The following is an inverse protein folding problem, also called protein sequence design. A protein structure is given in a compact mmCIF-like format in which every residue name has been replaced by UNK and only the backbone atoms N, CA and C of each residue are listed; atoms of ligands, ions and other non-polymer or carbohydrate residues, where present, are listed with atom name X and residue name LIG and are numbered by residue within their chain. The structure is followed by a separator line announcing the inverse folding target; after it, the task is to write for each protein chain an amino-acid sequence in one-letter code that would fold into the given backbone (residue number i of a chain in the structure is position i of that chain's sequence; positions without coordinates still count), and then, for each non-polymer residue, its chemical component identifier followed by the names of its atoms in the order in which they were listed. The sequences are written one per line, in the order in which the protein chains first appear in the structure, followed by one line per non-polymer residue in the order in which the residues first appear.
data_IF_933774692662
#
_entry.id   IF_933774692662
#
_cell.length_a   1.000
_cell.length_b   1.000
_cell.length_c   1.000
_cell.angle_alpha   90.00
_cell.angle_beta   90.00
_cell.angle_gamma   90.00
#
_symmetry.space_group_name_H-M   'P 1'
#
loop_
_entity.id
_entity.type
_entity.pdbx_description
1 polymer ?
#
# COMPACT_ATOMS: atom_id res chain seq x y z
N UNK A 1 -28.41 -22.44 9.05
CA UNK A 1 -27.44 -22.46 8.01
C UNK A 1 -26.13 -22.83 8.50
N UNK A 2 -25.10 -23.67 7.43
CA UNK A 2 -24.00 -24.03 8.04
C UNK A 2 -23.25 -23.62 8.28
N UNK A 3 -22.08 -23.65 9.15
CA UNK A 3 -21.33 -22.62 10.34
C UNK A 3 -20.29 -21.99 8.77
N UNK A 4 -20.43 -22.57 7.37
CA UNK A 4 -19.47 -21.83 6.28
C UNK A 4 -20.50 -20.77 5.66
N UNK A 5 -21.41 -21.29 5.02
CA UNK A 5 -23.04 -20.47 4.87
C UNK A 5 -22.97 -18.99 5.44
N UNK A 6 -22.63 -18.91 7.08
CA UNK A 6 -22.81 -17.87 8.25
C UNK A 6 -21.50 -17.17 8.11
N UNK A 7 -20.31 -17.86 7.92
CA UNK A 7 -19.19 -16.67 7.82
C UNK A 7 -18.84 -16.32 6.37
N UNK A 8 -19.55 -16.86 5.33
CA UNK A 8 -19.33 -16.10 3.75
C UNK A 8 -20.84 -15.14 3.95
N UNK A 9 -21.83 -14.92 4.60
CA UNK A 9 -22.53 -14.36 4.73
C UNK A 9 -22.42 -12.80 5.23
N UNK A 10 -21.00 -12.99 6.84
CA UNK A 10 -20.59 -11.98 7.67
C UNK A 10 -19.74 -11.68 6.34
N UNK A 11 -19.11 -11.98 5.87
CA UNK A 11 -18.01 -11.38 5.25
C UNK A 11 -18.55 -10.69 3.83
N UNK A 12 -19.80 -10.91 3.30
CA UNK A 12 -20.71 -10.45 2.03
C UNK A 12 -21.03 -9.27 2.48
N UNK A 13 -21.57 -9.18 4.07
CA UNK A 13 -22.02 -7.78 4.58
C UNK A 13 -20.88 -6.55 4.81
N UNK A 14 -19.90 -7.12 5.03
CA UNK A 14 -19.02 -6.52 5.56
C UNK A 14 -18.42 -5.88 4.18
N UNK A 15 -18.13 -6.59 3.12
CA UNK A 15 -17.94 -6.28 1.88
C UNK A 15 -18.54 -5.00 1.29
N UNK A 16 -20.10 -5.29 0.97
CA UNK A 16 -20.89 -4.67 0.69
C UNK A 16 -21.27 -3.28 1.44
N UNK A 17 -20.83 -2.83 2.64
CA UNK A 17 -20.96 -2.23 3.52
C UNK A 17 -19.84 -1.26 3.20
N UNK A 18 -18.51 -2.17 3.47
CA UNK A 18 -17.54 -1.48 2.81
C UNK A 18 -17.42 -0.39 1.67
N UNK A 19 -18.14 -1.09 0.28
CA UNK A 19 -18.20 -0.72 -0.88
C UNK A 19 -19.67 0.34 -0.63
N UNK A 20 -20.09 0.16 -0.14
CA UNK A 20 -21.16 1.08 0.13
C UNK A 20 -20.34 2.71 0.61
N UNK A 21 -19.91 2.40 1.62
CA UNK A 21 -19.61 3.83 2.45
C UNK A 21 -18.35 4.40 1.19
N UNK A 22 -18.00 3.46 0.71
CA UNK A 22 -16.66 4.32 -0.29
C UNK A 22 -17.08 4.84 -1.80
N UNK A 23 -18.41 3.91 -1.82
CA UNK A 23 -18.49 4.29 -3.45
C UNK A 23 -20.03 5.76 -3.25
N UNK A 24 -20.67 5.73 -2.08
CA UNK A 24 -22.05 6.46 -1.82
C UNK A 24 -21.37 7.74 -2.20
N UNK A 25 -22.39 8.77 -2.74
CA UNK A 25 -22.10 9.83 -3.50
C UNK A 25 -21.02 10.09 -3.57
N UNK A 26 -20.25 9.63 -4.67
CA UNK A 26 -18.40 9.81 -4.73
C UNK A 26 -18.43 10.46 -5.54
N UNK A 27 -19.06 10.95 -6.70
CA UNK A 27 -19.45 12.39 -7.50
C UNK A 27 -19.18 13.37 -6.77
N UNK A 28 -19.96 13.66 -5.51
CA UNK A 28 -20.17 15.16 -4.69
C UNK A 28 -18.79 14.71 -3.59
N UNK A 29 -18.73 13.57 -2.82
CA UNK A 29 -17.56 13.44 -2.27
C UNK A 29 -16.03 13.36 -2.57
N UNK A 30 -16.03 13.65 -4.05
CA UNK A 30 -14.55 13.32 -4.49
C UNK A 30 -14.00 14.86 -4.81
N UNK A 31 -13.00 15.23 -3.80
CA UNK A 31 -12.02 15.94 -4.08
C UNK A 31 -11.22 15.71 -5.28
N UNK A 32 -11.30 17.01 -6.08
CA UNK A 32 -10.91 17.31 -7.38
C UNK A 32 -10.14 18.38 -7.56
N UNK A 33 -8.83 18.47 -7.68
CA UNK A 33 -7.61 19.21 -7.37
C UNK A 33 -6.70 19.34 -8.20
N UNK A 34 -5.24 19.60 -8.23
CA UNK A 34 -4.11 20.36 -9.15
C UNK A 34 -3.98 18.66 -9.68
N UNK A 35 -3.64 17.94 -8.57
CA UNK A 35 -2.92 16.68 -9.07
C UNK A 35 -4.24 15.20 -9.92
N UNK A 36 -5.20 15.34 -9.48
CA UNK A 36 -5.90 14.68 -10.13
C UNK A 36 -6.59 15.30 -11.62
N UNK A 37 -6.76 16.63 -11.89
CA UNK A 37 -6.44 17.15 -12.93
C UNK A 37 -4.86 16.29 -13.94
N UNK A 38 -3.48 16.95 -13.38
CA UNK A 38 -2.94 16.66 -14.12
C UNK A 38 -2.95 15.15 -14.41
N UNK A 39 -2.91 14.28 -13.43
CA UNK A 39 -3.17 12.99 -14.00
C UNK A 39 -4.43 12.29 -15.30
N UNK A 40 -5.30 13.28 -14.85
CA UNK A 40 -6.58 13.17 -15.66
C UNK A 40 -5.74 13.51 -17.17
N UNK A 41 -5.44 14.45 -17.31
CA UNK A 41 -5.07 15.08 -18.67
C UNK A 41 -3.44 13.80 -19.07
N UNK A 42 -2.48 13.47 -18.71
CA UNK A 42 -1.57 12.49 -18.71
C UNK A 42 -2.49 11.10 -18.96
N UNK A 43 -3.13 10.61 -18.87
CA UNK A 43 -4.19 8.83 -18.80
C UNK A 43 -4.99 9.91 -20.31
N UNK A 44 -5.49 10.63 -20.43
CA UNK A 44 -6.07 11.65 -21.39
C UNK A 44 -5.38 11.14 -22.52
N UNK A 45 -4.20 11.68 -22.63
CA UNK A 45 -3.15 11.90 -23.97
C UNK A 45 -2.82 10.44 -24.38
N UNK A 46 -3.04 9.63 -23.22
CA UNK A 46 -2.46 8.24 -23.34
C UNK A 46 -3.82 7.65 -24.62
N UNK A 47 -4.87 8.00 -23.87
CA UNK A 47 -6.22 7.08 -24.85
C UNK A 47 -6.60 7.83 -25.55
N UNK A 48 -5.98 9.06 -25.85
CA UNK A 48 -6.62 10.00 -27.39
C UNK A 48 -5.60 10.19 -28.22
N UNK A 49 -4.26 10.35 -28.22
CA UNK A 49 -3.30 10.47 -28.68
C UNK A 49 -1.73 9.34 -28.78
N UNK A 50 -2.08 8.32 -28.18
CA UNK A 50 -1.13 7.11 -27.87
C UNK A 50 0.09 7.59 -27.65
N UNK A 51 0.05 8.73 -26.62
CA UNK A 51 0.94 9.32 -26.35
C UNK A 51 1.99 8.96 -24.61
N UNK A 52 2.91 7.92 -25.32
CA UNK A 52 3.14 6.72 -23.91
C UNK A 52 3.91 7.43 -22.94
N UNK A 53 4.47 7.32 -21.74
CA UNK A 53 4.93 7.88 -20.72
C UNK A 53 5.88 7.03 -20.06
N UNK A 54 7.04 7.17 -19.44
CA UNK A 54 7.72 6.24 -19.03
C UNK A 54 8.01 6.73 -17.27
N UNK A 55 7.68 7.83 -16.75
CA UNK A 55 6.80 8.02 -16.02
C UNK A 55 5.79 8.14 -15.57
N UNK A 56 5.45 8.39 -13.78
CA UNK A 56 4.26 8.23 -13.32
C UNK A 56 4.73 9.89 -12.42
N UNK A 57 3.31 10.21 -11.48
CA UNK A 57 2.99 11.23 -10.69
C UNK A 57 4.77 11.51 -9.87
N UNK A 58 4.35 12.58 -9.96
CA UNK A 58 5.89 13.57 -9.01
C UNK A 58 5.30 13.09 -7.58
N UNK A 59 6.98 12.89 -7.14
CA UNK A 59 7.15 12.86 -5.41
C UNK A 59 6.74 13.97 -4.52
N UNK A 60 7.20 14.05 -3.29
CA UNK A 60 7.11 15.28 -2.84
C UNK A 60 8.45 15.93 -2.76
N UNK A 61 9.68 15.61 -3.38
CA UNK A 61 10.70 16.03 -3.21
C UNK A 61 10.59 16.43 -5.66
N UNK A 62 11.77 17.30 -5.81
CA UNK A 62 11.26 17.59 -6.78
C UNK A 62 12.62 16.82 -7.31
N UNK A 63 12.37 16.72 -9.04
CA UNK A 63 12.93 15.90 -9.78
C UNK A 63 12.18 14.59 -9.65
N UNK A 64 12.08 14.09 -9.04
CA UNK A 64 12.06 12.79 -8.44
C UNK A 64 10.25 12.08 -8.71
N UNK A 65 10.76 11.71 -9.93
CA UNK A 65 8.67 11.09 -10.43
C UNK A 65 8.98 9.08 -10.01
N UNK A 66 7.77 9.22 -9.80
CA UNK A 66 7.61 7.78 -9.75
C UNK A 66 7.12 6.76 -11.17
N UNK A 67 6.82 5.60 -11.14
CA UNK A 67 6.87 5.01 -12.39
C UNK A 67 5.58 5.13 -13.15
N UNK A 68 5.59 4.52 -14.10
CA UNK A 68 3.99 4.54 -14.68
C UNK A 68 3.01 4.06 -14.63
N UNK A 69 3.26 2.94 -13.48
CA UNK A 69 2.36 1.86 -13.67
C UNK A 69 0.70 2.65 -12.63
N UNK A 70 0.77 3.61 -12.02
CA UNK A 70 -0.74 4.14 -11.76
C UNK A 70 -1.61 4.82 -12.87
N UNK A 71 -1.12 5.79 -13.22
CA UNK A 71 -1.48 6.06 -14.60
C UNK A 71 -2.59 4.46 -15.91
N UNK A 72 -1.12 4.04 -15.85
CA UNK A 72 -1.70 2.83 -16.66
C UNK A 72 -3.28 1.31 -15.68
N UNK A 73 -2.87 2.57 -14.31
CA UNK A 73 -4.01 1.02 -13.67
C UNK A 73 -4.69 1.91 -13.24
N UNK A 74 -4.85 3.50 -13.25
CA UNK A 74 -6.43 4.29 -14.25
C UNK A 74 -6.77 4.13 -15.50
N UNK A 75 -6.05 4.16 -16.55
CA UNK A 75 -6.29 4.27 -17.61
C UNK A 75 -7.82 3.51 -17.98
N UNK A 76 -7.76 2.34 -18.06
CA UNK A 76 -9.46 1.18 -18.36
C UNK A 76 -10.24 2.10 -17.49
N UNK A 77 -10.11 2.89 -16.32
CA UNK A 77 -11.40 3.47 -15.78
C UNK A 77 -11.88 4.73 -16.11
N UNK A 78 -11.12 5.46 -16.35
CA UNK A 78 -10.86 6.72 -17.18
C UNK A 78 -11.60 6.65 -19.12
N UNK A 79 -11.25 5.24 -19.73
CA UNK A 79 -11.91 4.72 -20.78
C UNK A 79 -13.22 4.39 -20.56
N UNK A 80 -13.70 3.62 -19.73
CA UNK A 80 -14.83 3.31 -19.22
C UNK A 80 -15.76 4.60 -18.93
N UNK A 81 -15.00 5.32 -18.66
CA UNK A 81 -15.72 6.63 -17.83
C UNK A 81 -15.68 7.45 -18.84
N UNK A 82 -15.17 7.50 -19.82
CA UNK A 82 -15.31 8.39 -21.07
C UNK A 82 -14.65 9.66 -20.03
N UNK A 83 -13.60 9.79 -19.66
CA UNK A 83 -13.07 10.79 -19.22
C UNK A 83 -13.39 11.34 -17.88
N UNK A 84 -14.43 10.36 -17.30
CA UNK A 84 -15.00 11.07 -15.58
C UNK A 84 -14.31 10.37 -14.92
N UNK A 85 -13.30 11.23 -14.15
CA UNK A 85 -12.45 11.50 -12.67
C UNK A 85 -13.73 10.30 -11.92
N UNK A 86 -15.06 10.03 -11.54
CA UNK A 86 -15.66 9.26 -10.83
C UNK A 86 -15.65 7.85 -10.75
N UNK A 87 -15.55 7.77 -12.21
CA UNK A 87 -15.60 6.31 -12.42
C UNK A 87 -14.48 5.82 -12.19
N UNK A 88 -13.19 6.50 -11.88
CA UNK A 88 -11.70 6.27 -12.15
C UNK A 88 -11.57 5.84 -10.36
N UNK A 89 -12.09 7.18 -9.98
CA UNK A 89 -11.99 7.28 -8.34
C UNK A 89 -13.05 5.65 -8.06
N UNK A 90 -14.25 5.58 -8.39
CA UNK A 90 -14.81 4.16 -8.31
C UNK A 90 -13.91 2.55 -8.59
N UNK A 91 -13.02 2.66 -9.48
CA UNK A 91 -12.09 1.48 -9.35
C UNK A 91 -11.25 1.58 -8.59
N UNK A 92 -10.42 2.66 -8.01
CA UNK A 92 -9.71 2.63 -7.31
C UNK A 92 -10.70 2.04 -5.70
N UNK A 93 -11.54 2.55 -5.65
CA UNK A 93 -12.17 2.30 -3.93
C UNK A 93 -12.95 0.65 -4.28
N UNK A 94 -12.93 0.04 -5.54
CA UNK A 94 -13.14 -1.23 -5.65
C UNK A 94 -11.97 -2.12 -5.15
N UNK A 95 -10.07 -1.69 -5.75
CA UNK A 95 -9.54 -2.01 -5.20
C UNK A 95 -9.33 -1.76 -3.24
N UNK A 96 -9.59 -0.88 -3.16
CA UNK A 96 -9.98 -0.68 -1.31
C UNK A 96 -10.88 -2.29 -0.63
N UNK A 97 -11.76 -2.08 -1.76
CA UNK A 97 -12.68 -3.49 -0.75
C UNK A 97 -12.02 -4.68 -1.48
N UNK A 98 -11.21 -4.56 -2.46
CA UNK A 98 -10.45 -6.04 -2.60
C UNK A 98 -9.17 -5.87 -1.68
N UNK A 99 -9.06 -5.16 -0.90
CA UNK A 99 -7.84 -5.53 -0.04
C UNK A 99 -8.27 -5.60 1.62
N UNK A 100 -9.79 -4.91 1.93
CA UNK A 100 -10.57 -5.94 3.02
C UNK A 100 -10.38 -7.25 2.60
N UNK A 101 -10.67 -7.61 1.38
CA UNK A 101 -11.05 -9.16 0.96
C UNK A 101 -9.76 -9.60 1.09
N UNK A 102 -8.70 -9.74 0.84
CA UNK A 102 -7.49 -10.08 0.96
C UNK A 102 -6.99 -10.03 2.41
N UNK A 103 -7.21 -8.79 2.89
CA UNK A 103 -7.10 -9.25 4.81
C UNK A 103 -7.97 -10.05 5.54
N UNK A 104 -8.95 -9.98 5.24
CA UNK A 104 -9.49 -11.25 6.07
C UNK A 104 -9.52 -12.50 5.04
N UNK A 105 -8.81 -12.95 3.90
CA UNK A 105 -8.18 -14.00 3.57
C UNK A 105 -7.17 -14.52 3.98
N UNK A 106 -6.01 -13.50 4.03
CA UNK A 106 -4.54 -13.67 5.13
C UNK A 106 -4.89 -14.02 6.52
N UNK A 107 -5.56 -13.18 7.13
CA UNK A 107 -6.12 -13.49 8.72
C UNK A 107 -6.67 -14.56 9.01
N UNK A 108 -7.99 -14.82 7.77
CA UNK A 108 -8.20 -16.36 8.00
C UNK A 108 -7.23 -17.87 8.12
N UNK A 109 -6.36 -17.24 6.84
CA UNK A 109 -4.90 -18.35 6.86
C UNK A 109 -4.46 -18.56 8.09
N UNK A 110 -3.69 -17.72 8.52
CA UNK A 110 -2.78 -17.06 9.06
C UNK A 110 -3.49 -17.89 11.06
N UNK A 111 -4.60 -17.34 11.29
CA UNK A 111 -4.88 -17.20 12.74
C UNK A 111 -6.53 -17.26 13.10
N UNK A 112 -7.17 -18.13 11.87
CA UNK A 112 -8.53 -19.01 11.49
C UNK A 112 -9.41 -17.67 11.49
N UNK A 113 -10.94 -17.87 11.10
CA UNK A 113 -11.84 -17.55 10.38
C UNK A 113 -12.15 -16.20 11.88
N UNK A 114 -12.27 -15.94 13.13
CA UNK A 114 -12.51 -15.12 13.55
C UNK A 114 -11.56 -13.59 13.57
N UNK A 115 -10.52 -14.24 13.22
CA UNK A 115 -9.35 -12.88 13.15
C UNK A 115 -9.32 -12.07 11.56
N UNK A 116 -9.54 -13.24 10.79
CA UNK A 116 -9.67 -12.86 9.49
C UNK A 116 -11.11 -11.66 9.18
N UNK A 117 -12.20 -12.33 10.00
CA UNK A 117 -13.55 -11.42 9.54
C UNK A 117 -13.32 -10.16 10.93
N UNK A 118 -12.40 -10.36 11.98
CA UNK A 118 -11.94 -9.12 12.64
C UNK A 118 -11.33 -7.87 12.21
N UNK A 119 -10.11 -8.74 11.28
CA UNK A 119 -9.32 -7.57 10.38
C UNK A 119 -9.93 -6.84 9.42
N UNK A 120 -11.14 -7.79 8.71
CA UNK A 120 -11.75 -6.93 7.67
C UNK A 120 -12.60 -6.19 8.22
N UNK A 121 -13.43 -6.33 9.12
CA UNK A 121 -14.44 -5.48 10.03
C UNK A 121 -13.36 -3.82 10.29
N UNK A 122 -12.37 -4.16 11.02
CA UNK A 122 -11.70 -3.00 11.53
C UNK A 122 -11.18 -2.34 10.38
N UNK A 123 -10.55 -2.92 9.48
CA UNK A 123 -10.06 -2.27 8.11
C UNK A 123 -11.37 -1.75 7.30
N UNK A 124 -11.90 -2.10 6.86
CA UNK A 124 -13.31 -2.16 6.11
C UNK A 124 -14.28 -1.01 6.11
N UNK A 125 -14.42 -0.65 7.91
CA UNK A 125 -15.15 0.28 8.29
C UNK A 125 -14.61 1.59 8.95
N UNK A 126 -12.80 1.13 8.69
CA UNK A 126 -12.25 2.50 9.32
C UNK A 126 -12.08 4.06 8.64
N UNK A 127 -12.74 4.66 9.68
CA UNK A 127 -13.14 6.18 9.11
C UNK A 127 -12.36 6.87 8.44
N UNK A 128 -10.90 6.30 8.30
CA UNK A 128 -9.34 6.89 7.76
C UNK A 128 -9.40 6.01 6.49
N UNK A 129 -9.63 5.12 6.86
CA UNK A 129 -9.12 4.24 5.01
C UNK A 129 -10.40 4.28 3.86
N UNK A 130 -11.95 4.85 4.73
CA UNK A 130 -12.84 4.74 3.89
C UNK A 130 -13.07 6.43 3.58
N UNK A 131 -12.26 7.32 3.80
CA UNK A 131 -12.31 8.56 3.30
C UNK A 131 -11.16 8.59 2.32
N UNK A 132 -10.02 8.38 2.87
CA UNK A 132 -8.72 8.40 1.68
C UNK A 132 -8.98 7.54 0.73
N UNK A 133 -9.69 6.56 0.47
CA UNK A 133 -10.11 5.63 -0.67
C UNK A 133 -10.98 6.18 -1.56
N UNK A 134 -11.72 7.07 -1.63
CA UNK A 134 -12.30 8.05 -1.88
C UNK A 134 -11.26 8.78 -2.94
N UNK A 135 -10.37 9.41 -2.40
CA UNK A 135 -9.22 10.43 -3.18
C UNK A 135 -8.42 9.68 -4.32
N UNK A 136 -8.83 10.35 -5.12
CA UNK A 136 -7.52 9.63 -6.43
C UNK A 136 -6.31 10.14 -6.50
N UNK A 137 -5.61 9.18 -5.90
CA UNK A 137 -3.94 9.50 -5.57
C UNK A 137 -3.59 8.16 -5.79
N UNK A 138 -2.32 7.79 -6.02
CA UNK A 138 -1.72 6.91 -6.19
C UNK A 138 -1.28 6.32 -4.88
N UNK A 139 -1.11 6.55 -3.50
CA UNK A 139 -1.03 5.92 -2.39
C UNK A 139 -2.47 5.05 -2.61
N UNK A 140 -3.77 4.86 -3.15
CA UNK A 140 -4.32 4.90 -2.53
C UNK A 140 -4.68 3.18 -3.22
N UNK A 141 -4.06 2.82 -4.07
CA UNK A 141 -3.96 1.00 -4.69
C UNK A 141 -3.01 0.41 -3.44
N UNK A 142 -2.01 1.35 -3.01
CA UNK A 142 -0.76 0.33 -2.34
C UNK A 142 -1.11 -0.72 -1.09
N UNK A 143 -2.49 -0.35 -0.39
CA UNK A 143 -2.95 -1.54 0.49
C UNK A 143 -3.09 -2.67 -0.17
N UNK A 144 -3.74 -2.98 -0.92
CA UNK A 144 -4.11 -3.97 -2.01
C UNK A 144 -2.78 -4.38 -2.61
N UNK A 145 -2.18 -4.00 -3.33
CA UNK A 145 -0.69 -4.48 -3.70
C UNK A 145 0.29 -4.79 -2.76
N UNK A 146 0.17 -4.31 -1.61
CA UNK A 146 1.35 -4.78 -0.40
C UNK A 146 0.30 -6.33 0.40
N UNK A 147 -0.88 -6.38 0.19
CA UNK A 147 -1.62 -7.58 0.98
C UNK A 147 -1.54 -8.72 -0.36
N UNK A 148 -1.18 -8.25 -1.75
CA UNK A 148 -0.97 -9.21 -2.44
C UNK A 148 0.66 -9.73 -2.50
N UNK A 149 1.48 -8.97 -2.07
CA UNK A 149 2.64 -9.14 -2.19
C UNK A 149 2.66 -10.04 -0.53
N UNK A 150 2.43 -9.63 0.27
CA UNK A 150 2.39 -10.53 1.76
C UNK A 150 1.66 -11.86 1.71
N UNK A 151 0.78 -12.36 0.62
CA UNK A 151 -0.10 -13.01 0.36
C UNK A 151 0.79 -14.10 -0.23
N UNK A 152 1.89 -13.55 -0.97
CA UNK A 152 3.17 -14.14 -2.17
C UNK A 152 3.58 -14.82 -1.32
N UNK A 153 4.25 -14.01 -0.17
CA UNK A 153 5.49 -14.34 1.08
C UNK A 153 4.82 -15.57 1.74
N UNK A 154 3.78 -15.06 2.06
CA UNK A 154 2.54 -16.15 3.30
C UNK A 154 2.73 -17.65 2.22
N UNK A 155 2.76 -17.62 0.95
CA UNK A 155 2.49 -18.97 -0.12
C UNK A 155 3.56 -19.81 0.10
N UNK A 156 4.84 -18.44 -0.33
CA UNK A 156 6.61 -19.01 -0.13
C UNK A 156 6.88 -20.01 1.38
N UNK A 157 6.54 -19.37 1.94
CA UNK A 157 6.77 -19.69 3.63
C UNK A 157 5.92 -20.85 4.39
N UNK A 158 4.81 -20.94 4.05
CA UNK A 158 3.95 -22.09 4.44
C UNK A 158 3.90 -23.22 3.15
N UNK A 159 3.22 -23.01 2.48
CA UNK A 159 3.42 -23.83 1.62
C UNK A 159 4.21 -24.07 0.48
N UNK A 160 5.65 -23.64 0.72
CA UNK A 160 6.77 -23.49 0.20
C UNK A 160 6.80 -23.69 -1.31
N UNK A 161 6.27 -22.87 -1.99
CA UNK A 161 6.26 -22.27 -3.57
C UNK A 161 7.01 -21.18 -4.01
N UNK A 162 8.44 -21.68 -4.49
CA UNK A 162 8.97 -20.80 -4.46
C UNK A 162 8.65 -19.45 -5.59
N UNK A 163 7.80 -19.75 -6.52
CA UNK A 163 7.34 -19.07 -7.44
C UNK A 163 7.02 -17.84 -7.64
N UNK A 164 6.09 -17.86 -6.20
CA UNK A 164 5.35 -16.68 -5.06
C UNK A 164 6.74 -16.02 -4.78
N UNK A 165 8.12 -15.81 -4.79
CA UNK A 165 8.82 -14.99 -4.46
C UNK A 165 9.55 -14.37 -5.69
N UNK A 166 8.99 -14.46 -7.42
CA UNK A 166 8.62 -14.04 -8.40
C UNK A 166 7.50 -12.95 -8.28
N UNK A 167 6.60 -13.58 -7.71
CA UNK A 167 5.43 -12.81 -7.82
C UNK A 167 5.31 -11.70 -6.48
N UNK A 168 5.93 -11.67 -5.58
CA UNK A 168 6.06 -10.74 -4.41
C UNK A 168 7.26 -9.95 -5.06
N UNK A 169 8.43 -10.27 -5.78
CA UNK A 169 9.11 -9.52 -6.29
C UNK A 169 8.12 -8.23 -6.94
N UNK A 170 7.60 -9.15 -7.93
CA UNK A 170 6.88 -7.91 -8.81
C UNK A 170 5.48 -6.84 -8.13
N UNK A 171 5.50 -7.65 -6.91
CA UNK A 171 4.43 -6.76 -6.62
C UNK A 171 4.85 -5.55 -5.67
N UNK A 172 6.03 -5.66 -4.94
CA UNK A 172 6.55 -4.99 -4.18
C UNK A 172 7.77 -3.94 -5.62
N UNK A 173 7.91 -4.24 -6.69
CA UNK A 173 8.22 -2.96 -7.56
C UNK A 173 7.17 -2.12 -8.17
N UNK A 174 6.20 -3.06 -7.76
CA UNK A 174 4.55 -2.32 -8.29
C UNK A 174 4.06 -1.13 -7.29
N UNK A 175 4.79 -1.36 -5.99
CA UNK A 175 4.38 -0.74 -4.69
C UNK A 175 5.14 0.26 -4.65
N UNK A 176 6.33 0.67 -5.70
CA UNK A 176 7.39 1.52 -5.38
C UNK A 176 6.99 2.90 -6.29
N UNK A 177 6.31 2.49 -7.59
CA UNK A 177 6.00 2.92 -8.59
C UNK A 177 4.32 3.61 -8.24
N UNK A 178 4.33 3.05 -7.04
CA UNK A 178 2.09 3.47 -6.19
C UNK A 178 3.00 4.75 -5.66
N UNK A 179 3.80 4.41 -4.45
CA UNK A 179 4.35 5.39 -2.86
C UNK A 179 5.22 5.05 -2.80
N UNK A 180 6.53 5.55 -3.46
CA UNK A 180 7.90 5.40 -2.90
C UNK A 180 8.82 5.43 -1.46
N UNK A 181 7.81 6.58 -0.92
CA UNK A 181 8.17 6.76 0.51
C UNK A 181 7.72 6.00 1.85
N UNK A 182 7.09 5.36 1.58
CA UNK A 182 6.52 4.07 2.29
C UNK A 182 6.89 2.56 1.68
N UNK A 183 6.37 2.14 0.47
CA UNK A 183 6.74 1.10 -0.39
C UNK A 183 8.40 0.71 -0.07
N UNK A 184 9.49 1.78 -0.08
CA UNK A 184 10.96 1.62 0.03
C UNK A 184 11.10 0.99 1.19
N UNK A 185 10.39 0.89 2.33
CA UNK A 185 10.84 0.34 3.46
C UNK A 185 9.83 -1.39 3.85
N UNK A 186 9.19 -1.76 2.60
CA UNK A 186 9.18 -3.37 2.03
C UNK A 186 10.33 -4.27 1.32
N UNK A 187 11.15 -3.71 0.67
CA UNK A 187 12.34 -4.03 0.68
C UNK A 187 13.06 -4.85 1.56
N UNK A 188 13.64 -4.32 2.77
CA UNK A 188 14.54 -4.53 3.86
C UNK A 188 13.67 -6.04 4.62
N UNK A 189 12.22 -6.02 4.81
CA UNK A 189 11.39 -6.71 5.16
C UNK A 189 11.54 -7.90 4.27
N UNK A 190 11.42 -7.95 2.84
CA UNK A 190 11.25 -9.22 1.96
C UNK A 190 13.14 -9.70 2.33
N UNK A 191 14.32 -9.00 1.96
CA UNK A 191 15.24 -9.28 1.94
C UNK A 191 15.38 -10.20 3.36
N UNK A 192 15.14 -9.62 4.50
CA UNK A 192 15.20 -10.22 6.02
C UNK A 192 14.38 -11.41 5.72
N UNK A 193 13.11 -11.56 5.50
CA UNK A 193 12.41 -12.84 5.20
C UNK A 193 13.06 -13.89 3.93
N UNK A 194 13.76 -13.32 2.90
CA UNK A 194 14.23 -14.38 2.29
C UNK A 194 15.48 -15.30 2.54
N UNK A 195 16.29 -14.02 3.37
CA UNK A 195 17.29 -14.85 4.24
C UNK A 195 17.19 -15.99 5.02
N UNK A 196 16.01 -15.21 5.86
CA UNK A 196 15.76 -15.91 6.97
C UNK A 196 14.65 -17.25 6.51
N UNK A 197 14.44 -17.43 5.63
CA UNK A 197 13.51 -18.52 5.05
C UNK A 197 14.03 -18.92 3.72
N UNK A 198 15.35 -18.86 3.52
CA UNK A 198 16.12 -19.23 2.24
C UNK A 198 16.66 -20.94 2.16
N UNK A 199 16.42 -21.25 3.24
CA UNK A 199 16.08 -23.29 3.21
C UNK A 199 15.15 -23.47 2.66
N UNK A 200 14.08 -22.83 2.52
CA UNK A 200 12.48 -23.05 1.52
C UNK A 200 12.63 -22.66 0.39
N UNK A 201 13.86 -21.90 0.02
CA UNK A 201 13.81 -21.64 -1.94
C UNK A 201 14.28 -22.96 -2.14
N UNK A 202 13.18 -23.46 -3.48
CA UNK A 202 13.49 -24.94 -3.67
C UNK A 202 14.94 -24.57 -4.52
N UNK A 203 15.13 -23.73 -5.67
CA UNK A 203 16.32 -22.61 -6.43
C UNK A 203 16.34 -21.32 -6.25
N UNK A 204 17.82 -21.19 -6.74
CA UNK A 204 18.25 -20.07 -6.69
C UNK A 204 17.84 -19.36 -8.19
N UNK A 205 17.20 -19.79 -8.79
CA UNK A 205 16.35 -19.46 -10.07
C UNK A 205 15.24 -18.51 -9.97
N UNK A 206 14.60 -18.88 -8.97
CA UNK A 206 13.58 -18.19 -8.37
C UNK A 206 13.79 -16.55 -8.11
N UNK A 207 14.97 -16.52 -6.90
CA UNK A 207 15.54 -15.39 -6.36
C UNK A 207 16.10 -14.41 -7.78
N UNK A 208 17.01 -15.28 -8.56
CA UNK A 208 17.01 -14.17 -9.51
C UNK A 208 16.38 -13.87 -10.75
N UNK A 209 15.31 -14.53 -10.40
CA UNK A 209 14.05 -14.23 -11.71
C UNK A 209 13.05 -13.28 -10.90
N UNK A 210 13.34 -13.31 -9.65
CA UNK A 210 12.70 -11.98 -8.92
C UNK A 210 13.58 -11.01 -8.78
N UNK A 211 14.58 -10.83 -8.30
CA UNK A 211 15.31 -9.86 -8.98
C UNK A 211 15.31 -9.30 -10.62
N UNK A 212 15.04 -10.02 -11.60
CA UNK A 212 14.89 -9.42 -12.55
C UNK A 212 13.23 -8.99 -12.93
N UNK A 213 12.59 -9.85 -12.30
CA UNK A 213 11.00 -9.23 -12.49
C UNK A 213 10.65 -8.17 -11.82
N UNK A 214 11.58 -7.73 -10.62
CA UNK A 214 11.27 -6.63 -9.96
C UNK A 214 12.19 -5.21 -10.55
N UNK A 215 13.82 -5.38 -10.96
CA UNK A 215 14.26 -4.67 -12.32
C UNK A 215 13.32 -4.45 -13.55
N UNK A 216 12.65 -5.11 -13.80
CA UNK A 216 11.75 -4.91 -15.10
C UNK A 216 10.45 -3.70 -14.78
N UNK A 217 10.12 -3.90 -13.49
CA UNK A 217 8.97 -2.50 -13.32
C UNK A 217 9.83 -1.37 -13.61
N UNK A 218 10.98 -1.58 -13.21
CA UNK A 218 11.57 0.33 -12.85
C UNK A 218 12.23 0.56 -14.30
N UNK A 219 12.64 -0.53 -15.32
CA UNK A 219 12.82 -0.21 -16.97
C UNK A 219 11.78 1.19 -17.14
N UNK A 220 11.17 1.43 -16.94
CA UNK A 220 10.49 2.92 -17.62
C UNK A 220 11.25 4.14 -16.94
N UNK A 221 11.51 4.06 -15.90
CA UNK A 221 12.43 5.11 -14.67
C UNK A 221 13.46 5.03 -15.49
N UNK A 222 14.27 3.72 -15.36
CA UNK A 222 15.86 3.83 -15.91
C UNK A 222 16.26 4.18 -16.99
N UNK A 223 15.16 3.82 -18.55
CA UNK A 223 15.06 4.17 -19.53
C UNK A 223 14.81 5.85 -19.56
N UNK A 224 13.83 6.58 -19.00
CA UNK A 224 13.63 7.88 -19.00
C UNK A 224 15.11 8.33 -18.46
N UNK A 225 15.88 8.41 -17.11
CA UNK A 225 16.67 8.30 -16.89
C UNK A 225 17.73 8.77 -17.62
N UNK A 226 17.84 7.76 -18.78
CA UNK A 226 19.31 7.43 -19.69
C UNK A 226 19.17 8.78 -20.57
N UNK A 227 17.52 8.64 -21.29
CA UNK A 227 17.06 9.45 -22.30
C UNK A 227 17.03 11.00 -21.80
N UNK A 228 17.15 11.45 -20.37
CA UNK A 228 17.51 13.44 -20.10
C UNK A 228 18.33 13.17 -19.36
N UNK A 229 19.95 12.75 -19.81
CA UNK A 229 20.82 13.15 -19.15
C UNK A 229 21.34 12.55 -17.69
N UNK A 230 20.53 11.48 -17.21
CA UNK A 230 20.35 11.20 -15.70
C UNK A 230 19.68 11.91 -14.54
N UNK A 231 18.99 12.92 -15.32
CA UNK A 231 18.10 13.50 -14.38
C UNK A 231 17.90 13.61 -13.04
N UNK A 232 17.18 11.84 -13.10
CA UNK A 232 16.19 11.45 -12.26
C UNK A 232 17.60 10.90 -11.00
N UNK A 233 18.36 10.57 -11.39
CA UNK A 233 19.91 10.29 -10.32
C UNK A 233 20.44 11.52 -10.15
N UNK A 234 20.56 12.67 -10.92
CA UNK A 234 20.73 13.50 -10.16
C UNK A 234 20.22 14.36 -9.18
N UNK A 235 18.90 14.24 -9.36
CA UNK A 235 17.85 14.14 -7.91
C UNK A 235 18.09 13.81 -6.82
N UNK A 236 17.83 12.21 -7.17
CA UNK A 236 18.41 11.45 -6.34
C UNK A 236 19.35 11.68 -5.21
N UNK A 237 20.84 12.17 -6.06
CA UNK A 237 22.25 12.28 -5.32
C UNK A 237 21.87 14.08 -4.61
N UNK A 238 21.20 15.05 -5.23
CA UNK A 238 20.90 16.16 -4.71
C UNK A 238 19.79 16.03 -3.48
N UNK A 239 19.17 15.29 -3.53
CA UNK A 239 18.30 15.23 -1.95
C UNK A 239 18.93 14.40 -1.57
N UNK A 240 19.50 13.19 -1.29
CA UNK A 240 19.74 12.33 -0.40
C UNK A 240 21.51 13.12 0.26
N UNK A 241 22.15 13.52 -0.58
CA UNK A 241 24.23 13.47 -0.29
C UNK A 241 24.03 15.08 -0.28
N UNK A 242 23.53 16.07 -0.72
CA UNK A 242 23.83 17.44 -1.06
C UNK A 242 22.69 18.02 -0.25
N UNK A 243 21.75 18.03 0.13
CA UNK A 243 20.40 19.05 0.73
C UNK A 243 20.72 18.28 2.37
N UNK A 244 21.58 16.95 2.89
CA UNK A 244 21.47 15.87 4.03
C UNK A 244 20.42 16.13 4.64
N UNK A 245 19.18 15.40 3.99
CA UNK A 245 18.11 15.17 4.40
C UNK A 245 18.26 14.43 5.49
N UNK A 246 18.68 13.53 5.98
CA UNK A 246 18.90 13.17 7.35
C UNK A 246 19.75 13.73 8.54
N UNK A 247 19.30 14.82 8.45
CA UNK A 247 20.15 15.65 9.46
C UNK A 247 20.33 15.22 11.24
N UNK A 248 18.94 13.95 11.28
CA UNK A 248 19.01 13.84 12.86
C UNK A 248 19.75 12.25 13.08
N UNK A 249 20.45 12.39 14.40
CA UNK A 249 20.82 11.29 14.38
C UNK A 249 19.85 10.22 14.87
N UNK A 250 19.97 8.75 14.90
CA UNK A 250 19.37 7.74 15.34
C UNK A 250 18.35 8.12 16.36
N UNK A 251 19.05 7.92 17.23
CA UNK A 251 18.39 8.55 18.33
C UNK A 251 17.84 9.26 19.11
N UNK A 252 17.87 10.50 18.15
CA UNK A 252 17.01 11.62 17.98
C UNK A 252 15.84 10.98 17.15
N UNK A 253 15.60 10.56 15.81
CA UNK A 253 14.57 10.14 14.82
C UNK A 253 14.02 9.26 15.96
N UNK A 254 14.15 8.15 16.74
CA UNK A 254 13.36 7.02 17.43
C UNK A 254 12.47 7.83 18.76
N UNK A 255 13.42 9.11 19.00
CA UNK A 255 12.85 9.73 20.52
C UNK A 255 11.51 10.48 20.16
N UNK A 256 11.93 11.56 18.89
CA UNK A 256 10.53 12.22 17.86
C UNK A 256 9.91 11.67 17.44
N UNK A 257 9.87 10.09 16.94
CA UNK A 257 9.30 9.41 15.89
C UNK A 257 8.12 8.76 17.17
N UNK A 258 8.83 8.02 18.21
CA UNK A 258 8.12 7.25 19.59
C UNK A 258 7.22 8.61 20.41
N UNK A 259 7.70 9.90 20.28
CA UNK A 259 6.28 10.78 20.71
C UNK A 259 5.86 11.22 20.13
N UNK A 260 5.79 11.14 18.59
CA UNK A 260 4.86 11.35 17.30
C UNK A 260 3.92 10.81 17.27
N UNK A 261 4.53 9.23 17.61
CA UNK A 261 3.40 8.20 17.65
C UNK A 261 2.30 7.83 18.96
N UNK A 262 2.87 8.18 19.96
CA UNK A 262 2.41 8.61 21.29
C UNK A 262 0.95 9.33 21.11
N UNK A 263 1.48 10.47 20.14
CA UNK A 263 0.52 11.53 20.34
C UNK A 263 -0.37 11.79 19.39
N UNK A 264 -0.05 11.04 18.34
CA UNK A 264 -1.42 10.65 17.07
C UNK A 264 -2.03 10.08 17.57
N UNK A 265 -1.62 8.48 18.37
CA UNK A 265 -2.55 7.90 18.67
C UNK A 265 -2.56 8.37 19.89
N UNK A 266 -2.85 8.30 21.24
CA UNK A 266 -3.19 9.12 22.28
C UNK A 266 -3.94 10.25 21.44
N UNK A 267 -4.02 10.90 21.11
CA UNK A 267 -4.66 12.09 20.54
C UNK A 267 -5.94 11.43 19.81
N UNK A 268 -5.72 10.56 19.40
CA UNK A 268 -7.35 9.93 18.37
C UNK A 268 -8.29 9.39 19.63
N UNK A 269 -7.36 8.95 20.94
CA UNK A 269 -9.01 8.43 22.03
C UNK A 269 -8.80 9.19 22.65
N UNK A 270 -8.09 10.61 23.25
CA UNK A 270 -8.54 11.46 23.87
C UNK A 270 -7.90 12.74 23.41
N UNK A 271 -8.61 13.34 22.69
CA UNK A 271 -8.39 14.72 21.53
C UNK A 271 -8.26 15.77 22.82
N UNK A 272 -8.66 15.77 23.88
CA UNK A 272 -8.72 17.02 24.82
C UNK A 272 -8.72 16.88 26.12
N UNK A 273 -7.54 15.74 26.63
CA UNK A 273 -7.49 15.58 27.72
C UNK A 273 -5.71 14.70 27.76
N UNK A 274 -4.78 15.88 28.05
CA UNK A 274 -3.64 15.00 27.96
C UNK A 274 -3.30 14.33 29.30
N UNK A 275 -3.99 14.40 30.49
CA UNK A 275 -3.93 13.65 31.56
C UNK A 275 -4.47 11.91 31.69
N UNK A 276 -5.56 12.01 30.37
CA UNK A 276 -5.72 11.04 29.65
C UNK A 276 -5.22 9.45 29.01
N UNK A 277 -4.51 10.45 28.55
CA UNK A 277 -3.55 10.36 27.30
C UNK A 277 -2.65 9.35 27.43
N UNK A 278 -1.60 9.42 29.01
CA UNK A 278 -1.19 8.74 29.67
C UNK A 278 -1.77 7.17 29.99
N UNK A 279 -3.05 6.97 29.92
CA UNK A 279 -3.46 5.73 29.97
C UNK A 279 -3.69 5.02 29.13
N UNK A 280 -3.28 5.57 28.09
CA UNK A 280 -3.60 4.52 26.89
C UNK A 280 -2.74 3.64 27.03
N UNK A 281 -1.36 4.23 27.00
CA UNK A 281 -0.30 3.13 27.29
C UNK A 281 -0.45 1.65 27.85
N UNK A 282 -1.29 1.97 29.16
CA UNK A 282 -1.76 0.86 30.18
C UNK A 282 -2.60 0.61 29.53
N UNK A 283 -3.25 0.74 28.86
CA UNK A 283 -4.61 0.30 28.58
C UNK A 283 -4.09 -0.85 27.44
N UNK A 284 -2.96 -0.11 26.30
CA UNK A 284 -2.74 -1.12 25.62
C UNK A 284 -1.95 -2.02 25.86
N UNK A 285 -1.00 -2.38 26.18
CA UNK A 285 -0.19 -3.24 27.06
C UNK A 285 -0.40 -4.35 28.01
N UNK A 286 -2.06 -3.88 28.59
CA UNK A 286 -2.15 -4.53 29.78
C UNK A 286 -2.76 -5.92 28.99
N UNK A 287 -3.34 -5.86 28.15
CA UNK A 287 -3.51 -7.43 27.37
C UNK A 287 -2.33 -8.10 26.95
N UNK A 288 -1.50 -7.26 26.70
CA UNK A 288 -0.25 -8.25 26.53
C UNK A 288 0.87 -8.68 27.61
N UNK A 289 0.77 -8.23 28.50
CA UNK A 289 0.92 -8.40 30.22
C UNK A 289 -0.21 -9.62 30.51
N UNK A 290 -1.60 -9.06 30.62
CA UNK A 290 -2.67 -10.26 31.06
C UNK A 290 -2.62 -11.62 30.13
N UNK A 291 -2.32 -11.71 29.48
CA UNK A 291 -2.32 -12.88 28.46
C UNK A 291 -0.99 -13.41 27.66
N UNK A 292 0.28 -12.98 28.52
CA UNK A 292 1.65 -13.12 28.05
C UNK A 292 1.71 -14.81 27.79
N UNK A 293 1.43 -15.68 28.86
CA UNK A 293 0.93 -17.17 28.74
C UNK A 293 0.22 -17.51 27.71
N UNK A 294 -0.78 -17.42 27.26
CA UNK A 294 -1.36 -17.86 25.65
C UNK A 294 -0.57 -17.48 24.31
N UNK A 295 -0.18 -16.10 24.29
CA UNK A 295 0.39 -15.30 23.00
C UNK A 295 2.15 -15.62 22.84
N UNK A 296 2.67 -16.66 23.79
CA UNK A 296 4.06 -16.91 23.58
C UNK A 296 4.44 -18.36 24.18
#
# INVERSE_FOLDING_TARGET
MKKFEFEYFILFLILLFSAFFRLFRLNLLLGFWYDQGRDALIIWDLLHYHKFFLIGPVTGIEGIFLGPFYYYLLAPFYFLGRGSPVIAAAGLSWLAVGAVFLLYFLGKKMFGTQVGLMAAFLYGFSYGQVTFSRWLANPNPLPFFTLLALFCLYEFIENHRSLFIVLSSFLVGLCLQLEAASAVFFLPSVIVILIWQRKRVSSIKYLVLGILVFVLTLLPQIYFNFRHDGILLSAFRKFLVEEKSFKLSFLQVVRLRLLTYYDVFAGKLFPQSGKLRLLVLALFSAPFVLFRKKCF
#
